data_IF_424475143044
#
_entry.id   IF_424475143044
#
_cell.length_a   1.000
_cell.length_b   1.000
_cell.length_c   1.000
_cell.angle_alpha   90.00
_cell.angle_beta   90.00
_cell.angle_gamma   90.00
#
_symmetry.space_group_name_H-M   'P 1'
#
loop_
_entity.id
_entity.type
_entity.pdbx_description
1 polymer ?
#
# COMPACT_ATOMS: atom_id res chain seq x y z
N UNK A 1 27.91 3.26 -7.64
CA UNK A 1 26.33 2.57 -8.16
C UNK A 1 26.03 1.49 -7.25
N UNK A 2 26.47 0.73 -6.09
CA UNK A 2 25.80 0.33 -5.07
C UNK A 2 24.93 0.57 -4.40
N UNK A 3 25.04 1.77 -3.70
CA UNK A 3 24.44 2.57 -2.89
C UNK A 3 22.82 3.19 -3.82
N UNK A 4 23.06 2.95 -4.77
CA UNK A 4 22.03 3.79 -6.12
C UNK A 4 21.01 2.46 -6.24
N UNK A 5 21.42 1.25 -6.61
CA UNK A 5 20.67 -0.44 -6.52
C UNK A 5 20.10 -0.63 -5.47
N UNK A 6 20.84 -0.13 -4.14
CA UNK A 6 20.11 -0.35 -2.58
C UNK A 6 18.84 0.42 -2.19
N UNK A 7 18.94 1.43 -3.46
CA UNK A 7 17.23 2.72 -2.68
C UNK A 7 16.15 1.46 -3.27
N UNK A 8 16.11 1.33 -4.09
CA UNK A 8 14.74 0.22 -4.92
C UNK A 8 14.88 -0.87 -3.78
N UNK A 9 15.33 -1.55 -3.66
CA UNK A 9 15.57 -3.13 -2.72
C UNK A 9 15.21 -2.31 -1.38
N UNK A 10 15.88 -1.30 -0.42
CA UNK A 10 14.99 -1.13 0.83
C UNK A 10 13.87 -0.40 0.63
N UNK A 11 12.86 0.18 -0.66
CA UNK A 11 11.89 0.69 -0.43
C UNK A 11 10.28 -0.24 -0.15
N UNK A 12 11.52 -1.49 -1.22
CA UNK A 12 10.20 -2.93 -1.67
C UNK A 12 10.22 -3.16 -0.21
N UNK A 13 11.37 -3.74 0.29
CA UNK A 13 11.04 -3.98 1.73
C UNK A 13 11.15 -3.21 3.02
N UNK A 14 10.30 -1.91 2.73
CA UNK A 14 9.63 -1.27 3.64
C UNK A 14 8.26 -0.89 3.36
N UNK A 15 8.31 -1.08 2.25
CA UNK A 15 6.90 -1.01 2.16
C UNK A 15 5.81 -2.40 2.43
N UNK A 16 6.50 -3.44 1.98
CA UNK A 16 5.88 -4.95 2.20
C UNK A 16 5.09 -5.10 3.80
N UNK A 17 6.33 -4.86 5.38
CA UNK A 17 5.58 -4.60 5.99
C UNK A 17 4.47 -3.83 6.05
N UNK A 18 4.52 -2.35 5.82
CA UNK A 18 3.39 -1.59 5.87
C UNK A 18 2.03 -1.89 5.28
N UNK A 19 2.27 -2.73 4.28
CA UNK A 19 0.98 -3.54 3.58
C UNK A 19 0.29 -4.85 4.47
N UNK A 20 1.71 -5.74 4.54
CA UNK A 20 0.99 -6.44 5.49
C UNK A 20 0.60 -6.18 6.46
N UNK A 21 0.72 -5.61 7.43
CA UNK A 21 -0.29 -4.83 8.71
C UNK A 21 -0.64 -4.33 8.46
N UNK A 22 -1.31 -3.52 7.11
CA UNK A 22 -2.94 -3.16 7.26
C UNK A 22 -3.73 -4.44 7.35
N UNK A 23 -3.72 -5.34 7.29
CA UNK A 23 -4.60 -6.37 7.37
C UNK A 23 -4.93 -6.94 8.31
N UNK A 24 -4.11 -7.02 9.21
CA UNK A 24 -4.19 -7.11 10.69
C UNK A 24 -4.75 -5.76 11.47
N UNK A 25 -4.58 -4.74 11.30
CA UNK A 25 -5.22 -3.64 11.81
C UNK A 25 -6.20 -3.61 11.65
N UNK A 26 -6.51 -3.68 10.43
CA UNK A 26 -7.99 -3.60 9.82
C UNK A 26 -9.05 -4.68 10.33
N UNK A 27 -8.53 -6.08 10.72
CA UNK A 27 -9.25 -6.68 11.20
C UNK A 27 -9.83 -7.03 12.64
N UNK A 28 -8.23 -6.13 13.60
CA UNK A 28 -8.43 -5.79 14.86
C UNK A 28 -9.43 -4.82 15.38
N UNK A 29 -9.85 -3.65 14.04
CA UNK A 29 -10.65 -2.87 14.24
C UNK A 29 -11.89 -3.21 14.03
N UNK A 30 -12.39 -3.73 12.74
CA UNK A 30 -13.41 -4.85 12.85
C UNK A 30 -13.55 -5.55 13.37
N UNK A 31 -13.18 -6.15 14.87
CA UNK A 31 -13.38 -7.14 15.87
C UNK A 31 -14.53 -7.74 16.13
N UNK A 32 -15.86 -6.81 15.54
CA UNK A 32 -17.04 -6.73 16.28
C UNK A 32 -17.89 -8.35 14.62
N UNK A 33 -17.13 -7.89 13.60
CA UNK A 33 -17.60 -8.73 12.54
C UNK A 33 -16.62 -10.12 12.30
N UNK A 34 -15.63 -10.10 12.81
CA UNK A 34 -14.90 -11.15 13.04
C UNK A 34 -14.72 -11.61 13.48
N UNK A 35 -16.10 -12.06 14.62
CA UNK A 35 -15.67 -12.63 16.07
C UNK A 35 -15.87 -14.30 15.81
N UNK A 36 -15.78 -14.43 14.31
CA UNK A 36 -15.90 -16.12 14.07
C UNK A 36 -14.89 -16.71 13.36
N UNK A 37 -13.84 -15.43 13.15
CA UNK A 37 -12.85 -16.01 12.51
C UNK A 37 -11.62 -16.90 14.19
N UNK A 38 -11.08 -18.06 13.15
CA UNK A 38 -10.07 -18.97 14.01
C UNK A 38 -8.72 -17.89 13.51
N UNK A 39 -7.86 -18.15 14.63
CA UNK A 39 -6.27 -18.26 14.21
C UNK A 39 -5.94 -18.21 13.10
N UNK A 40 -6.29 -19.64 12.75
CA UNK A 40 -5.49 -19.90 11.12
C UNK A 40 -5.97 -19.28 10.19
N UNK A 41 -7.66 -18.61 10.09
CA UNK A 41 -8.47 -17.82 8.83
C UNK A 41 -7.60 -16.33 9.29
N UNK A 42 -6.80 -16.04 10.02
CA UNK A 42 -6.27 -15.02 10.13
C UNK A 42 -5.03 -15.07 9.21
N UNK A 43 -4.16 -16.43 9.52
CA UNK A 43 -3.04 -16.35 8.83
C UNK A 43 -3.12 -16.42 7.32
N UNK A 44 -4.31 -17.28 6.86
CA UNK A 44 -4.98 -16.93 5.48
C UNK A 44 -5.07 -16.30 4.75
N UNK A 45 -5.84 -15.05 5.95
CA UNK A 45 -6.16 -13.81 4.61
C UNK A 45 -4.03 -13.39 4.96
N UNK A 46 -3.68 -13.19 5.37
CA UNK A 46 -2.30 -12.77 5.66
C UNK A 46 -1.23 -13.59 4.28
N UNK A 47 -1.45 -14.57 3.86
CA UNK A 47 -1.04 -15.41 3.13
C UNK A 47 -1.34 -15.46 1.77
N UNK A 48 -2.96 -15.59 1.73
CA UNK A 48 -3.95 -15.39 0.56
C UNK A 48 -3.10 -13.84 -0.16
N UNK A 49 -3.17 -12.91 0.75
CA UNK A 49 -3.40 -11.20 0.95
C UNK A 49 -1.92 -10.89 0.09
N UNK A 50 -0.68 -11.80 0.44
CA UNK A 50 0.89 -11.73 0.28
C UNK A 50 1.10 -11.78 -1.48
N UNK A 51 0.74 -11.82 -2.51
CA UNK A 51 0.89 -11.47 -3.47
C UNK A 51 0.07 -10.41 -4.15
N UNK A 52 -0.53 -9.69 -3.55
CA UNK A 52 -1.16 -8.94 -3.53
C UNK A 52 -0.36 -7.56 -3.66
N UNK A 53 -0.35 -7.59 -1.75
CA UNK A 53 1.28 -6.57 -1.23
C UNK A 53 2.08 -6.65 -2.56
N UNK A 54 2.88 -7.92 -2.48
CA UNK A 54 3.63 -7.83 -3.90
C UNK A 54 3.57 -6.85 -4.85
N UNK A 55 2.68 -7.07 -5.82
CA UNK A 55 2.18 -6.70 -6.56
C UNK A 55 2.03 -5.04 -6.43
N UNK A 56 1.42 -4.79 -4.83
CA UNK A 56 1.51 -2.90 -5.09
C UNK A 56 2.32 -2.76 -4.41
N UNK A 57 3.60 -3.16 -3.72
CA UNK A 57 4.62 -2.97 -3.37
C UNK A 57 5.99 -2.77 -4.86
N UNK A 58 5.59 -3.86 -5.57
CA UNK A 58 6.38 -3.86 -7.05
C UNK A 58 6.14 -2.81 -7.75
N UNK A 59 4.71 -2.08 -7.94
CA UNK A 59 4.02 -0.82 -8.68
C UNK A 59 4.80 0.43 -8.00
N UNK A 60 4.90 0.45 -7.26
CA UNK A 60 5.02 1.85 -5.99
C UNK A 60 6.66 1.72 -5.99
N UNK A 61 7.59 0.38 -6.75
CA UNK A 61 9.03 0.78 -6.17
C UNK A 61 8.97 0.48 -7.79
N UNK A 62 8.54 0.28 -8.97
CA UNK A 62 9.08 0.14 -10.19
C UNK A 62 9.05 1.77 -10.64
N UNK A 63 8.37 2.65 -10.39
CA UNK A 63 8.51 3.80 -10.84
C UNK A 63 9.63 4.43 -10.18
N UNK A 64 10.23 4.84 -8.87
CA UNK A 64 11.82 4.70 -8.28
C UNK A 64 12.41 4.17 -9.07
N UNK A 65 12.27 2.85 -9.75
CA UNK A 65 13.43 2.33 -10.27
C UNK A 65 13.64 2.55 -11.81
N UNK A 66 12.70 2.73 -12.39
CA UNK A 66 12.58 3.84 -14.29
C UNK A 66 13.02 5.10 -13.56
N UNK A 67 12.89 5.73 -12.93
CA UNK A 67 13.28 7.29 -12.28
C UNK A 67 14.84 7.12 -12.00
N UNK A 68 15.07 6.38 -11.26
CA UNK A 68 16.30 6.18 -11.37
C UNK A 68 17.37 5.42 -12.25
N UNK A 69 16.61 5.16 -12.96
CA UNK A 69 18.08 4.43 -14.61
C UNK A 69 18.08 6.09 -16.06
N UNK A 70 16.57 6.90 -15.38
CA UNK A 70 16.81 8.39 -16.05
C UNK A 70 17.74 8.88 -15.35
N UNK A 71 17.75 9.03 -13.88
CA UNK A 71 18.90 9.79 -12.78
C UNK A 71 20.30 9.64 -13.64
N UNK A 72 20.63 8.96 -14.32
CA UNK A 72 21.93 8.68 -15.01
C UNK A 72 22.32 9.70 -15.33
N UNK A 73 20.88 10.70 -16.11
CA UNK A 73 21.38 11.20 -17.84
C UNK A 73 21.39 13.08 -17.07
N UNK A 74 20.79 13.23 -15.29
CA UNK A 74 20.92 14.25 -14.81
C UNK A 74 20.94 14.20 -13.34
N UNK A 75 21.43 15.37 -12.76
CA UNK A 75 21.71 16.06 -11.71
C UNK A 75 20.98 15.04 -10.57
N UNK A 76 22.07 14.60 -9.67
CA UNK A 76 21.79 13.91 -8.48
C UNK A 76 20.69 14.45 -7.50
N UNK A 77 20.60 15.49 -7.35
CA UNK A 77 19.85 16.17 -5.87
C UNK A 77 18.70 16.78 -6.27
N UNK A 78 18.19 16.51 -7.52
CA UNK A 78 16.73 16.78 -8.22
C UNK A 78 16.24 15.20 -7.71
N UNK A 79 16.68 14.62 -7.75
CA UNK A 79 16.22 13.22 -8.13
C UNK A 79 15.73 12.36 -6.65
N UNK A 80 16.98 12.54 -5.72
CA UNK A 80 16.69 12.57 -4.25
C UNK A 80 15.31 13.68 -3.96
N UNK A 81 15.52 14.64 -3.86
CA UNK A 81 13.79 15.66 -4.10
C UNK A 81 12.50 14.99 -4.35
N UNK A 82 12.65 14.56 -5.66
CA UNK A 82 11.61 14.20 -6.49
C UNK A 82 10.87 13.04 -5.78
N UNK A 83 11.91 11.88 -5.98
CA UNK A 83 11.36 10.84 -4.80
C UNK A 83 11.42 10.73 -3.33
N UNK A 84 11.86 11.86 -3.03
CA UNK A 84 11.07 12.33 -1.54
C UNK A 84 10.15 12.71 -1.46
N UNK A 85 9.37 13.57 -2.25
CA UNK A 85 7.98 13.95 -2.24
C UNK A 85 6.95 12.98 -2.95
N UNK A 86 7.59 12.00 -4.30
CA UNK A 86 6.70 10.68 -4.85
C UNK A 86 6.49 9.67 -3.37
N UNK A 87 7.16 9.68 -2.28
CA UNK A 87 7.02 8.85 -1.15
C UNK A 87 5.88 8.94 -0.22
N UNK A 88 6.42 10.63 0.07
CA UNK A 88 5.29 11.27 0.93
C UNK A 88 4.13 11.24 0.41
N UNK A 89 3.47 11.46 -0.69
CA UNK A 89 2.52 11.55 -1.70
C UNK A 89 2.03 9.79 -1.56
N UNK A 90 2.59 9.17 -1.94
CA UNK A 90 2.14 7.65 -1.66
C UNK A 90 1.98 7.24 -0.19
N UNK A 91 2.34 7.60 0.80
CA UNK A 91 1.96 7.33 1.85
C UNK A 91 1.07 7.77 2.25
N UNK A 92 0.39 9.09 2.02
CA UNK A 92 -0.48 9.80 2.25
C UNK A 92 -1.90 9.44 1.75
N UNK A 93 -1.67 8.97 0.50
CA UNK A 93 -2.77 8.36 0.00
C UNK A 93 -2.65 6.84 0.04
N UNK A 94 -2.15 6.16 0.32
CA UNK A 94 -2.06 4.56 1.30
C UNK A 94 -2.91 4.78 2.99
N UNK A 95 -2.64 6.09 3.38
CA UNK A 95 -3.24 6.45 4.86
C UNK A 95 -4.55 6.56 4.70
N UNK A 96 -5.12 8.06 3.81
CA UNK A 96 -6.20 8.15 3.61
C UNK A 96 -6.78 6.84 3.03
N UNK A 97 -6.69 6.05 2.01
CA UNK A 97 -7.46 5.10 1.84
C UNK A 97 -7.44 4.34 2.42
N UNK A 98 -6.67 3.69 3.28
CA UNK A 98 -6.57 2.52 4.87
C UNK A 98 -7.99 3.23 5.76
N UNK A 99 -7.62 4.63 5.72
CA UNK A 99 -8.75 4.90 7.12
C UNK A 99 -10.20 5.16 6.49
N UNK A 100 -10.31 5.89 5.43
CA UNK A 100 -11.43 5.69 4.48
C UNK A 100 -11.94 4.12 4.27
N UNK A 101 -10.77 3.42 3.91
CA UNK A 101 -11.41 1.81 4.15
C UNK A 101 -12.31 1.28 5.51
N UNK A 102 -11.50 1.60 6.70
CA UNK A 102 -11.86 1.52 7.83
C UNK A 102 -12.91 1.57 8.10
N UNK A 103 -13.37 2.88 7.86
CA UNK A 103 -14.74 3.95 8.28
C UNK A 103 -15.78 3.04 7.55
N UNK A 104 -15.60 3.16 6.40
CA UNK A 104 -16.74 2.80 4.93
C UNK A 104 -17.26 0.94 5.50
N UNK A 105 -16.06 0.24 6.12
CA UNK A 105 -16.55 -0.95 5.70
C UNK A 105 -16.95 -1.23 7.20
N UNK A 106 -17.68 -0.40 8.59
CA UNK A 106 -18.39 -0.62 9.49
C UNK A 106 -19.99 0.03 8.65
N UNK A 107 -19.86 0.43 7.88
CA UNK A 107 -21.20 0.99 7.22
C UNK A 107 -21.76 0.26 6.37
N UNK A 108 -20.89 -0.31 5.40
CA UNK A 108 -21.32 -1.10 4.22
C UNK A 108 -20.52 -2.80 4.55
N UNK A 109 -20.45 -3.23 5.31
CA UNK A 109 -19.79 -4.65 5.80
C UNK A 109 -18.84 -5.60 4.19
N UNK A 110 -18.49 -4.64 3.72
CA UNK A 110 -17.42 -4.96 2.51
C UNK A 110 -15.96 -4.02 1.95
N UNK A 111 -15.26 -4.13 1.63
CA UNK A 111 -13.50 -3.47 1.91
C UNK A 111 -14.20 -2.15 0.12
N UNK A 112 -13.58 -0.89 0.25
CA UNK A 112 -13.30 -0.46 -0.73
C UNK A 112 -12.98 -1.33 -1.95
N UNK A 113 -14.30 -1.54 -3.11
CA UNK A 113 -14.13 -1.96 -4.19
C UNK A 113 -14.79 -0.63 -4.95
N UNK A 114 -14.72 -0.63 -6.11
CA UNK A 114 -15.42 0.43 -7.00
C UNK A 114 -16.75 0.65 -7.04
N UNK A 115 -17.50 -0.01 -6.00
CA UNK A 115 -18.72 -0.02 -6.05
C UNK A 115 -19.21 1.63 -5.44
N UNK A 116 -18.18 1.96 -4.16
CA UNK A 116 -18.48 3.44 -4.23
C UNK A 116 -18.51 4.84 -5.48
N UNK A 117 -18.15 4.36 -6.03
CA UNK A 117 -17.64 5.05 -7.49
C UNK A 117 -18.96 5.18 -7.93
N UNK A 118 -19.66 4.23 -7.96
CA UNK A 118 -21.08 4.22 -8.81
C UNK A 118 -22.21 4.90 -8.24
N UNK A 119 -22.37 5.16 -6.76
CA UNK A 119 -22.98 6.34 -6.04
C UNK A 119 -23.12 7.74 -6.40
N UNK A 120 -21.72 7.80 -6.24
CA UNK A 120 -20.37 9.03 -7.16
C UNK A 120 -21.24 9.66 -8.34
N UNK A 121 -21.68 8.68 -9.38
CA UNK A 121 -22.35 8.77 -10.69
C UNK A 121 -23.69 8.84 -10.41
N UNK A 122 -24.18 8.56 -9.85
CA UNK A 122 -26.01 8.66 -9.62
C UNK A 122 -26.54 9.11 -8.54
N UNK A 123 -26.08 10.82 -8.29
CA UNK A 123 -27.04 11.39 -6.79
C UNK A 123 -28.23 11.07 -6.35
#
# INVERSE_FOLDING_TARGET
>A
MIKKIALPIKLFLSLLPLLIIQKPLFMLFNHNETKQMSFSDFMDVIWHGLPLDLTVAGYITALPLLMMLVSIFWHTKLFNSILKYYLIVICALLAVIFSVDLELYGFWGFRLDATPLFYLTNP
#
